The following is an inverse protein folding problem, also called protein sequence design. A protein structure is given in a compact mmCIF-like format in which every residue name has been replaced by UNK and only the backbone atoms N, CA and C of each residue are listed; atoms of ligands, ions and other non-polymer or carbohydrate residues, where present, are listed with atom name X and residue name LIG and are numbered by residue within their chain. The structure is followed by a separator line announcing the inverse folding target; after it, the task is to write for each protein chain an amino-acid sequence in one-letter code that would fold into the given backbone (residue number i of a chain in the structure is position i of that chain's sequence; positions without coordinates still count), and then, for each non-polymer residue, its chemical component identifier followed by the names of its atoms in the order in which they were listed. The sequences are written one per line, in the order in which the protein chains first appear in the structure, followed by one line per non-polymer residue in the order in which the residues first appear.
data_IF_209344821111
#
_entry.id   IF_209344821111
#
_cell.length_a   1.000
_cell.length_b   1.000
_cell.length_c   1.000
_cell.angle_alpha   90.00
_cell.angle_beta   90.00
_cell.angle_gamma   90.00
#
_symmetry.space_group_name_H-M   'P 1'
#
loop_
_entity.id
_entity.type
_entity.pdbx_description
1 polymer ?
#
# COMPACT_ATOMS: atom_id res chain seq x y z
N UNK A 1 -29.13 10.26 -2.65
CA UNK A 1 -27.88 10.69 -2.22
C UNK A 1 -27.00 9.19 -1.79
N UNK A 2 -25.80 8.85 -1.96
CA UNK A 2 -25.59 7.61 -0.97
C UNK A 2 -24.07 7.95 -0.80
N UNK A 3 -23.75 7.65 0.36
CA UNK A 3 -22.82 7.92 1.38
C UNK A 3 -21.15 6.85 0.55
N UNK A 4 -20.42 8.00 0.39
CA UNK A 4 -19.07 7.33 0.05
C UNK A 4 -18.43 7.62 1.28
N UNK A 5 -17.68 6.20 1.49
CA UNK A 5 -16.49 6.09 2.31
C UNK A 5 -15.29 6.06 2.09
N UNK A 6 -14.04 6.68 3.36
CA UNK A 6 -13.12 7.05 2.98
C UNK A 6 -12.70 8.08 1.97
N UNK A 7 -13.80 9.00 1.94
CA UNK A 7 -13.19 10.38 1.53
C UNK A 7 -12.56 11.47 2.60
N UNK A 8 -11.61 12.01 2.18
CA UNK A 8 -11.20 13.34 2.93
C UNK A 8 -10.86 12.40 4.64
N UNK A 9 -9.92 11.27 4.37
CA UNK A 9 -9.51 10.79 5.68
C UNK A 9 -8.44 10.57 6.22
N UNK A 10 -7.60 11.28 5.54
CA UNK A 10 -6.15 11.59 5.48
C UNK A 10 -5.41 12.86 4.85
N UNK A 11 -4.56 14.13 5.69
CA UNK A 11 -4.20 15.13 5.04
C UNK A 11 -3.61 14.87 3.94
N UNK A 12 -2.85 15.20 2.90
CA UNK A 12 -1.95 15.71 1.71
C UNK A 12 -0.83 15.21 2.67
N UNK A 13 -0.71 16.11 3.43
CA UNK A 13 1.26 15.43 3.93
C UNK A 13 1.56 14.55 4.70
N UNK A 14 0.05 13.42 5.12
CA UNK A 14 0.49 12.01 5.39
C UNK A 14 0.99 11.23 4.37
N UNK A 15 1.72 10.66 4.41
CA UNK A 15 1.81 9.25 3.79
C UNK A 15 0.70 8.34 3.92
N UNK A 16 0.31 7.64 2.67
CA UNK A 16 -0.64 6.64 2.92
C UNK A 16 -0.32 5.29 2.19
N UNK A 17 -0.74 4.28 2.38
CA UNK A 17 -0.47 2.85 2.42
C UNK A 17 -1.40 2.16 1.73
N UNK A 18 -0.94 1.06 0.95
CA UNK A 18 -2.18 0.28 0.42
C UNK A 18 -2.37 -0.66 1.73
N UNK A 19 -1.69 -0.89 2.38
CA UNK A 19 -2.14 -1.77 3.95
C UNK A 19 -2.93 -0.85 4.60
N UNK A 20 -2.64 0.36 4.90
CA UNK A 20 -3.32 1.21 5.74
C UNK A 20 -4.83 1.30 5.09
N UNK A 21 -4.99 1.93 4.01
CA UNK A 21 -6.12 1.50 2.90
C UNK A 21 -6.64 -0.05 3.32
N UNK A 22 -6.42 -0.59 3.07
CA UNK A 22 -6.93 -2.33 3.08
C UNK A 22 -7.69 -2.04 4.55
N UNK A 23 -6.82 -2.14 5.48
CA UNK A 23 -7.50 -2.19 7.14
C UNK A 23 -8.82 -1.41 7.14
N UNK A 24 -8.72 0.06 7.03
CA UNK A 24 -9.69 0.83 6.86
C UNK A 24 -10.94 0.43 5.91
N UNK A 25 -10.61 -0.67 4.93
CA UNK A 25 -11.33 -0.89 3.60
C UNK A 25 -12.36 -2.19 4.67
N UNK A 26 -11.48 -2.70 5.34
CA UNK A 26 -12.19 -4.30 5.72
C UNK A 26 -12.98 -3.55 6.79
N UNK A 27 -12.34 -2.83 7.44
CA UNK A 27 -13.38 -2.04 8.69
C UNK A 27 -14.87 -1.29 8.54
N UNK A 28 -14.53 -0.82 7.04
CA UNK A 28 -16.38 -0.13 6.67
C UNK A 28 -16.89 -1.21 5.81
N UNK A 29 -15.94 -2.26 4.77
CA UNK A 29 -16.89 -3.56 4.56
C UNK A 29 -17.51 -4.10 5.83
N UNK A 30 -17.18 -4.30 6.83
CA UNK A 30 -17.46 -5.14 8.05
C UNK A 30 -18.91 -4.23 8.25
N UNK A 31 -18.60 -3.02 8.89
CA UNK A 31 -19.78 -2.13 9.26
C UNK A 31 -20.80 -2.01 8.03
N UNK A 32 -21.01 -2.46 7.17
CA UNK A 32 -21.58 -1.93 6.10
C UNK A 32 -22.38 -3.30 6.18
N UNK A 33 -21.55 -4.54 5.80
CA UNK A 33 -22.78 -5.73 5.94
C UNK A 33 -23.44 -5.91 7.40
N UNK A 34 -23.02 -5.12 8.56
CA UNK A 34 -23.49 -5.32 9.76
C UNK A 34 -25.13 -4.82 10.18
N UNK A 35 -24.92 -4.01 8.93
CA UNK A 35 -26.21 -2.95 8.67
C UNK A 35 -27.26 -3.43 7.66
N UNK A 36 -26.78 -4.56 6.90
CA UNK A 36 -27.71 -5.49 6.43
C UNK A 36 -27.70 -4.79 4.62
N UNK A 37 -26.44 -4.75 4.32
CA UNK A 37 -26.12 -3.47 3.22
C UNK A 37 -25.28 -4.33 2.43
N UNK A 38 -24.86 -4.33 0.90
CA UNK A 38 -23.81 -4.75 0.41
C UNK A 38 -23.08 -3.80 -0.28
N UNK A 39 -21.88 -3.92 0.17
CA UNK A 39 -21.10 -2.41 0.10
C UNK A 39 -20.38 -2.41 -1.75
N UNK A 40 -20.34 -1.39 -1.82
CA UNK A 40 -20.27 -1.23 -3.46
C UNK A 40 -18.61 -0.47 -3.90
N UNK A 41 -17.42 -1.03 -4.27
CA UNK A 41 -16.30 -0.48 -4.55
C UNK A 41 -16.33 0.49 -5.74
N UNK A 42 -16.34 1.57 -5.83
CA UNK A 42 -15.93 2.25 -6.65
C UNK A 42 -14.44 3.39 -6.61
N UNK A 43 -14.55 3.34 -7.76
CA UNK A 43 -13.10 4.31 -8.02
C UNK A 43 -11.74 3.09 -8.30
N UNK A 44 -10.43 3.91 -8.60
CA UNK A 44 -9.58 2.47 -8.86
C UNK A 44 -8.05 2.97 -9.00
N UNK A 45 -6.96 2.37 -8.28
CA UNK A 45 -6.32 1.74 -8.45
C UNK A 45 -6.29 -0.15 -8.16
N UNK A 46 -5.45 -0.61 -9.75
CA UNK A 46 -5.94 -1.88 -9.37
C UNK A 46 -5.34 -2.80 -8.09
N UNK A 47 -4.21 -2.30 -7.61
CA UNK A 47 -3.65 -2.50 -6.40
C UNK A 47 -4.54 -2.51 -5.37
N UNK A 48 -5.19 -1.30 -4.97
CA UNK A 48 -5.93 -1.23 -3.61
C UNK A 48 -7.09 -1.92 -3.74
N UNK A 49 -7.56 -2.50 -4.99
CA UNK A 49 -8.73 -3.55 -4.74
C UNK A 49 -8.43 -4.67 -5.00
N UNK A 50 -7.28 -5.07 -5.24
CA UNK A 50 -6.30 -6.44 -5.13
C UNK A 50 -6.16 -6.56 -3.46
N UNK A 51 -5.41 -5.18 -2.99
CA UNK A 51 -5.20 -5.59 -1.56
C UNK A 51 -6.02 -6.42 -0.81
N UNK A 52 -7.61 -5.30 -0.84
CA UNK A 52 -8.70 -6.04 -0.32
C UNK A 52 -9.15 -7.55 -0.50
N UNK A 53 -9.52 -7.48 -2.07
CA UNK A 53 -9.96 -9.18 -2.41
C UNK A 53 -8.86 -10.10 -1.77
N UNK A 54 -7.71 -9.33 -2.26
CA UNK A 54 -6.57 -11.04 -2.33
C UNK A 54 -5.44 -10.80 -1.23
N UNK A 55 -5.72 -10.00 -0.68
CA UNK A 55 -4.72 -9.50 0.84
C UNK A 55 -3.25 -8.64 0.03
N UNK A 56 -2.67 -8.68 0.90
CA UNK A 56 -0.78 -8.14 0.74
C UNK A 56 0.02 -8.91 1.05
N UNK A 57 0.87 -9.30 0.99
CA UNK A 57 2.09 -10.20 1.07
C UNK A 57 2.66 -9.78 2.76
N UNK A 58 3.03 -9.74 3.10
CA UNK A 58 3.99 -9.44 4.97
C UNK A 58 4.92 -8.69 4.31
N UNK A 59 4.86 -7.55 4.51
CA UNK A 59 5.98 -6.72 4.42
C UNK A 59 6.42 -6.34 5.60
N UNK A 60 7.82 -5.96 5.68
CA UNK A 60 8.75 -5.52 6.64
C UNK A 60 8.24 -3.63 7.02
N UNK A 61 8.12 -3.61 7.84
CA UNK A 61 8.10 -1.78 8.36
C UNK A 61 9.08 -1.12 7.18
N UNK A 62 8.35 -0.15 7.34
CA UNK A 62 9.56 1.28 6.24
C UNK A 62 10.78 1.78 7.40
N UNK A 63 11.88 1.20 6.89
CA UNK A 63 13.12 1.62 7.43
C UNK A 63 13.52 2.87 6.31
N UNK A 64 13.51 4.06 7.03
CA UNK A 64 14.28 5.12 6.37
C UNK A 64 15.45 5.64 6.31
N UNK A 65 16.05 5.12 7.13
CA UNK A 65 17.49 4.97 7.08
C UNK A 65 18.10 3.90 6.15
N UNK A 66 18.01 2.77 5.95
CA UNK A 66 18.41 2.01 5.01
C UNK A 66 17.86 2.29 3.51
N UNK A 67 16.59 2.80 3.63
CA UNK A 67 15.96 3.37 2.48
C UNK A 67 17.05 4.77 2.05
N UNK A 68 17.28 5.88 2.75
CA UNK A 68 18.59 6.82 2.34
C UNK A 68 19.93 6.54 2.09
N UNK A 69 20.47 4.83 2.57
CA UNK A 69 21.21 4.24 2.82
C UNK A 69 21.32 3.95 0.83
N UNK A 70 20.64 3.22 0.63
CA UNK A 70 20.08 2.75 -0.81
C UNK A 70 19.60 4.13 -2.18
N UNK A 71 19.15 4.84 -1.80
CA UNK A 71 19.57 6.00 -2.51
C UNK A 71 20.67 6.82 -2.92
N UNK A 72 21.49 7.09 -1.76
CA UNK A 72 22.93 7.06 -2.04
C UNK A 72 23.79 6.61 -2.64
N UNK A 73 23.75 5.06 -2.76
CA UNK A 73 24.42 4.15 -3.42
C UNK A 73 24.00 4.41 -5.26
N UNK A 74 22.45 4.15 -5.19
CA UNK A 74 22.09 4.46 -6.23
C UNK A 74 22.76 5.54 -7.17
N UNK A 75 22.58 6.51 -6.10
CA UNK A 75 22.96 8.24 -6.59
C UNK A 75 24.56 7.94 -7.17
N UNK A 76 25.56 7.09 -6.27
CA UNK A 76 26.90 7.28 -6.62
C UNK A 76 27.03 6.05 -7.53
N UNK A 77 26.32 4.98 -7.61
CA UNK A 77 26.78 3.97 -8.83
C UNK A 77 26.05 3.72 -9.81
N UNK A 78 24.42 4.15 -9.37
CA UNK A 78 23.77 3.88 -10.70
C UNK A 78 22.63 2.81 -10.01
N UNK A 79 21.78 2.43 -10.86
CA UNK A 79 20.17 1.64 -10.46
C UNK A 79 21.26 0.07 -10.20
N UNK A 80 21.57 -0.01 -11.48
CA UNK A 80 22.39 -0.98 -11.82
C UNK A 80 23.06 -1.70 -10.88
N UNK A 81 23.73 -1.18 -10.16
CA UNK A 81 24.30 -1.52 -8.76
C UNK A 81 23.71 -2.49 -8.00
N UNK A 82 22.27 -1.50 -7.53
CA UNK A 82 21.26 -2.03 -6.60
C UNK A 82 20.69 -2.69 -7.37
N UNK A 83 20.61 -2.93 -8.60
CA UNK A 83 19.58 -4.32 -8.92
C UNK A 83 21.13 -5.87 -8.93
N UNK A 84 22.16 -5.18 -9.37
CA UNK A 84 23.18 -6.40 -9.05
C UNK A 84 23.15 -7.05 -7.93
N UNK A 85 23.10 -6.29 -6.80
CA UNK A 85 22.82 -6.27 -5.39
C UNK A 85 22.27 -7.30 -4.95
N UNK A 86 20.73 -6.95 -5.59
CA UNK A 86 19.60 -7.83 -4.92
C UNK A 86 19.64 -9.15 -5.15
N UNK A 87 19.79 -9.08 -6.57
CA UNK A 87 20.06 -10.35 -7.26
C UNK A 87 21.13 -11.53 -7.06
N UNK A 88 22.05 -10.82 -5.94
CA UNK A 88 23.37 -11.66 -5.68
C UNK A 88 22.75 -12.23 -4.22
N UNK A 89 21.68 -11.49 -3.41
CA UNK A 89 20.59 -11.74 -2.57
C UNK A 89 19.55 -12.69 -2.60
N UNK A 90 18.74 -12.41 -3.39
CA UNK A 90 17.67 -13.01 -3.90
C UNK A 90 17.52 -12.74 -5.33
N UNK A 91 17.97 -14.22 -6.03
CA UNK A 91 17.83 -14.26 -7.32
C UNK A 91 16.47 -14.31 -8.38
N UNK A 92 15.54 -14.84 -7.92
CA UNK A 92 14.36 -15.08 -8.13
C UNK A 92 13.51 -13.57 -8.24
#
# INVERSE_FOLDING_TARGET
KVRHHLIDIISPEKEFSVAEYRKMALDKIEDILKRGKTPLFVGGSGLYVKAVTDGLFPSAEKDLKFRKLQEVLAKKYGRGYLYKKLKRIDPD
#
